data_IF_167525801576
#
_entry.id   IF_167525801576
#
_cell.length_a   1.000
_cell.length_b   1.000
_cell.length_c   1.000
_cell.angle_alpha   90.00
_cell.angle_beta   90.00
_cell.angle_gamma   90.00
#
_symmetry.space_group_name_H-M   'P 1'
#
loop_
_entity.id
_entity.type
_entity.pdbx_description
1 polymer ?
#
# COMPACT_ATOMS: atom_id res chain seq x y z
N UNK A 1 -20.41 22.92 -1.57
CA UNK A 1 -19.74 22.30 -0.69
C UNK A 1 -18.04 23.55 -0.27
N UNK A 2 -17.97 23.57 1.11
CA UNK A 2 -17.10 24.45 1.21
C UNK A 2 -15.93 23.80 1.30
N UNK A 3 -14.99 24.39 -0.24
CA UNK A 3 -13.64 23.47 -0.04
C UNK A 3 -13.13 24.73 0.43
N UNK A 4 -12.16 24.64 1.02
CA UNK A 4 -10.89 24.69 1.69
C UNK A 4 -10.42 25.85 0.32
N UNK A 5 -9.90 26.75 0.94
CA UNK A 5 -9.14 27.49 -0.82
C UNK A 5 -7.98 27.34 -0.62
N UNK A 6 -8.22 26.64 -2.27
CA UNK A 6 -6.52 26.24 -3.00
C UNK A 6 -5.71 26.89 -2.25
N UNK A 7 -5.51 28.16 -1.75
CA UNK A 7 -3.75 28.64 -1.54
C UNK A 7 -3.73 27.91 -0.48
N UNK A 8 -4.54 27.52 0.85
CA UNK A 8 -4.33 27.13 2.44
C UNK A 8 -4.22 25.26 1.86
N UNK A 9 -4.75 24.81 0.97
CA UNK A 9 -3.88 23.30 0.76
C UNK A 9 -2.83 23.32 0.28
N UNK A 10 -2.73 24.33 -0.54
CA UNK A 10 -1.11 24.76 -1.22
C UNK A 10 -0.25 24.92 -0.04
N UNK A 11 -0.16 25.58 1.10
CA UNK A 11 0.64 25.99 1.75
C UNK A 11 0.43 24.68 2.71
N UNK A 12 -0.35 23.85 2.98
CA UNK A 12 -0.25 22.58 3.83
C UNK A 12 0.15 21.54 3.22
N UNK A 13 0.10 21.50 1.70
CA UNK A 13 1.25 20.52 1.25
C UNK A 13 2.82 20.84 1.11
N UNK A 14 3.02 21.74 0.53
CA UNK A 14 4.64 22.90 0.96
C UNK A 14 5.08 22.56 2.47
N UNK A 15 4.21 22.61 3.19
CA UNK A 15 4.70 22.72 4.67
C UNK A 15 4.96 21.22 5.01
N UNK A 16 3.92 20.12 4.90
CA UNK A 16 3.67 18.63 5.50
C UNK A 16 5.35 17.89 4.59
N UNK A 17 5.52 18.59 2.74
CA UNK A 17 6.10 17.91 2.46
C UNK A 17 8.25 18.60 2.64
N UNK A 18 8.07 19.72 3.12
CA UNK A 18 9.22 20.38 3.59
C UNK A 18 9.90 19.59 4.94
N UNK A 19 8.75 18.91 5.98
CA UNK A 19 8.74 18.46 6.94
C UNK A 19 9.45 16.83 6.73
N UNK A 20 8.79 16.43 5.71
CA UNK A 20 9.18 15.11 5.50
C UNK A 20 10.89 15.40 4.52
N UNK A 21 11.22 16.43 3.84
CA UNK A 21 12.38 16.65 3.84
C UNK A 21 13.19 16.96 4.91
N UNK A 22 13.00 17.86 5.78
CA UNK A 22 13.42 17.75 6.85
C UNK A 22 14.05 16.55 8.20
N UNK A 23 12.99 15.93 8.09
CA UNK A 23 12.82 14.53 8.71
C UNK A 23 14.18 13.62 8.27
N UNK A 24 13.93 13.55 7.10
CA UNK A 24 15.12 12.80 6.02
C UNK A 24 16.42 13.04 6.16
N UNK A 25 17.18 14.91 6.20
CA UNK A 25 17.53 15.22 6.44
C UNK A 25 18.63 15.13 8.26
N UNK A 26 17.30 14.93 9.08
CA UNK A 26 18.42 14.48 10.05
C UNK A 26 17.79 13.24 10.40
N UNK A 27 17.55 12.52 9.56
CA UNK A 27 17.54 10.87 10.00
C UNK A 27 18.95 10.07 9.51
N UNK A 28 19.91 10.80 8.47
CA UNK A 28 20.50 10.89 7.67
C UNK A 28 21.52 11.56 7.32
N UNK A 29 22.45 12.17 8.14
CA UNK A 29 23.39 13.39 8.30
C UNK A 29 24.35 13.06 7.17
N UNK A 30 24.60 11.96 6.78
CA UNK A 30 25.93 11.47 6.20
C UNK A 30 25.77 11.67 4.62
N UNK A 31 24.55 11.99 4.50
CA UNK A 31 24.40 12.42 2.63
C UNK A 31 24.70 13.55 2.13
N UNK A 32 25.61 13.52 1.10
CA UNK A 32 25.71 14.84 0.37
C UNK A 32 24.20 15.50 -0.15
N UNK A 33 24.91 17.02 -0.36
CA UNK A 33 23.75 17.87 0.03
C UNK A 33 23.29 17.77 -1.35
N UNK A 34 23.51 17.23 -2.50
CA UNK A 34 23.09 17.18 -4.05
C UNK A 34 22.16 15.83 -4.14
N UNK A 35 21.94 14.95 -2.78
CA UNK A 35 20.79 14.08 -3.37
C UNK A 35 20.20 14.50 -2.11
N UNK A 36 20.15 15.04 -1.21
CA UNK A 36 19.27 15.89 -0.54
C UNK A 36 18.15 16.77 -1.50
N UNK A 37 19.11 17.56 -2.20
CA UNK A 37 18.31 18.52 -3.11
C UNK A 37 17.43 17.63 -4.16
N UNK A 38 17.73 16.60 -4.49
CA UNK A 38 17.18 15.60 -5.79
C UNK A 38 16.37 14.87 -4.71
N UNK A 39 16.02 14.17 -3.92
CA UNK A 39 14.86 14.15 -2.83
C UNK A 39 13.88 14.47 -2.83
N UNK A 40 14.72 16.43 -2.26
CA UNK A 40 13.49 17.38 -2.28
C UNK A 40 12.89 17.14 -3.22
N UNK A 41 13.31 17.72 -4.44
CA UNK A 41 12.66 17.94 -6.12
C UNK A 41 11.99 16.69 -5.87
N UNK A 42 12.23 15.78 -6.00
CA UNK A 42 11.00 14.25 -5.86
C UNK A 42 10.02 14.44 -4.89
N UNK A 43 10.24 14.41 -3.53
CA UNK A 43 9.24 14.35 -2.51
C UNK A 43 8.28 15.44 -3.00
N UNK A 44 8.49 16.70 -3.21
CA UNK A 44 7.88 17.79 -2.96
C UNK A 44 6.86 17.94 -4.28
N UNK A 45 7.92 17.90 -5.78
CA UNK A 45 7.41 18.09 -7.29
C UNK A 45 6.93 16.59 -7.85
N UNK A 46 7.52 15.39 -8.08
CA UNK A 46 7.24 14.21 -8.48
C UNK A 46 6.00 13.45 -7.83
N UNK A 47 6.16 13.76 -6.50
CA UNK A 47 4.90 13.42 -5.64
C UNK A 47 3.28 14.23 -6.02
N UNK A 48 3.50 15.31 -5.86
CA UNK A 48 2.44 16.52 -6.59
C UNK A 48 1.99 15.65 -7.69
N UNK A 49 2.49 15.85 -8.91
CA UNK A 49 2.48 15.58 -10.16
C UNK A 49 2.14 14.28 -10.61
N UNK A 50 2.47 13.07 -9.15
CA UNK A 50 1.87 11.60 -9.20
C UNK A 50 0.94 11.72 -8.79
N UNK A 51 0.30 12.45 -7.23
CA UNK A 51 -0.74 12.22 -7.39
C UNK A 51 -2.19 12.87 -8.01
N UNK A 52 -1.82 13.61 -9.36
CA UNK A 52 -2.83 14.42 -10.20
C UNK A 52 -3.07 13.71 -11.08
N UNK A 53 -2.02 13.02 -11.50
CA UNK A 53 -2.40 11.83 -12.67
C UNK A 53 -3.04 10.57 -12.18
N UNK A 54 -2.05 9.95 -10.76
CA UNK A 54 -3.14 9.01 -10.14
C UNK A 54 -4.85 9.46 -9.71
N UNK A 55 -4.99 10.61 -9.27
CA UNK A 55 -6.29 10.97 -9.11
C UNK A 55 -7.66 10.84 -10.07
N UNK A 56 -6.79 11.40 -11.23
CA UNK A 56 -7.18 11.63 -12.23
C UNK A 56 -7.69 9.99 -12.73
N UNK A 57 -6.78 9.27 -13.00
CA UNK A 57 -6.91 7.67 -13.24
C UNK A 57 -7.51 7.20 -12.52
N UNK A 58 -8.04 7.31 -11.21
CA UNK A 58 -8.84 7.07 -10.33
C UNK A 58 -10.37 7.12 -10.27
N UNK A 59 -10.28 8.42 -11.15
CA UNK A 59 -11.81 9.30 -11.30
C UNK A 59 -12.23 8.93 -13.06
N UNK A 60 -11.24 8.70 -13.64
CA UNK A 60 -12.02 8.12 -14.96
C UNK A 60 -11.75 6.77 -15.46
N UNK A 61 -10.82 6.07 -14.85
CA UNK A 61 -10.91 4.97 -15.05
C UNK A 61 -11.29 3.94 -13.70
N UNK A 62 -11.54 4.47 -13.05
CA UNK A 62 -11.54 3.59 -11.55
C UNK A 62 -10.45 2.86 -11.37
N UNK A 63 -9.29 2.99 -11.06
CA UNK A 63 -8.17 2.35 -10.95
C UNK A 63 -7.35 3.64 -10.78
N UNK A 64 -6.20 3.58 -9.59
CA UNK A 64 -4.75 4.53 -9.51
C UNK A 64 -4.13 3.73 -10.25
N UNK A 65 -2.87 4.20 -10.70
CA UNK A 65 -1.86 4.11 -11.89
C UNK A 65 -0.79 3.41 -10.69
N UNK A 66 -0.30 2.50 -10.63
CA UNK A 66 0.87 2.13 -9.56
C UNK A 66 1.93 1.86 -10.45
N UNK A 67 3.56 2.08 -10.25
CA UNK A 67 4.58 2.14 -10.91
C UNK A 67 5.11 0.88 -9.97
N UNK A 68 5.47 -0.12 -10.54
CA UNK A 68 6.50 -0.90 -9.95
C UNK A 68 7.78 -0.58 -9.51
N UNK A 69 8.29 -0.51 -8.57
CA UNK A 69 9.85 -0.12 -8.22
C UNK A 69 9.90 1.18 -8.35
N UNK A 70 8.56 1.59 -8.32
CA UNK A 70 9.44 3.21 -8.03
C UNK A 70 10.36 3.84 -7.27
N UNK A 71 10.07 3.58 -5.75
CA UNK A 71 10.67 3.96 -4.55
C UNK A 71 12.19 3.65 -4.70
N UNK A 72 12.30 2.66 -5.22
CA UNK A 72 13.74 1.77 -5.48
C UNK A 72 14.28 2.29 -6.55
N UNK A 73 13.68 2.56 -7.94
CA UNK A 73 14.04 3.45 -9.02
C UNK A 73 14.94 4.67 -8.92
N UNK A 74 13.78 5.67 -7.95
CA UNK A 74 14.30 6.84 -6.95
C UNK A 74 15.68 7.08 -6.10
N UNK A 75 15.72 5.52 -5.66
CA UNK A 75 16.72 5.59 -4.91
C UNK A 75 18.15 5.62 -5.42
N UNK A 76 17.98 4.57 -6.16
CA UNK A 76 19.21 4.09 -7.35
C UNK A 76 19.49 5.73 -8.14
N UNK A 77 18.60 6.41 -8.60
CA UNK A 77 18.64 7.53 -9.45
C UNK A 77 19.26 8.51 -8.55
N UNK A 78 19.32 8.68 -7.21
CA UNK A 78 19.92 9.02 -6.46
C UNK A 78 21.23 9.31 -6.20
N UNK A 79 22.09 8.33 -6.67
CA UNK A 79 23.60 7.95 -7.15
C UNK A 79 24.51 7.62 -5.53
N UNK A 80 23.38 8.16 -4.78
CA UNK A 80 24.49 7.61 -2.98
C UNK A 80 24.13 6.37 -2.82
N UNK A 81 25.97 5.84 -2.91
CA UNK A 81 25.93 4.54 -2.00
C UNK A 81 26.24 4.41 -0.69
N UNK A 82 25.56 5.22 0.26
CA UNK A 82 25.58 4.66 1.16
C UNK A 82 24.70 3.94 2.04
N UNK A 83 24.48 3.08 2.70
CA UNK A 83 23.39 1.99 3.19
C UNK A 83 22.45 2.68 3.58
N UNK A 84 22.51 3.40 4.52
CA UNK A 84 21.38 4.30 5.76
C UNK A 84 20.43 4.74 4.71
N UNK A 85 20.22 5.21 3.34
CA UNK A 85 19.62 5.84 2.58
C UNK A 85 18.33 5.00 2.31
N UNK A 86 18.93 3.16 2.46
CA UNK A 86 18.07 2.35 2.14
C UNK A 86 17.02 2.21 2.93
N UNK A 87 17.50 2.28 4.11
CA UNK A 87 16.79 2.33 5.76
C UNK A 87 15.45 3.68 6.74
N UNK A 88 15.60 4.63 5.09
CA UNK A 88 14.54 6.28 4.89
C UNK A 88 13.16 5.93 5.41
N UNK A 89 12.51 6.14 6.14
CA UNK A 89 11.34 5.32 6.62
C UNK A 89 10.62 5.91 5.46
N UNK A 90 9.19 5.14 4.91
CA UNK A 90 8.65 4.49 3.60
C UNK A 90 7.56 6.04 3.32
N UNK A 91 8.23 7.04 3.35
CA UNK A 91 7.17 8.56 2.54
C UNK A 91 8.22 9.14 1.90
N UNK A 92 8.92 8.92 1.07
CA UNK A 92 9.65 9.28 -0.15
C UNK A 92 8.87 9.81 -1.34
N UNK A 93 7.71 8.56 -1.33
CA UNK A 93 6.93 8.72 -2.77
C UNK A 93 5.80 7.92 -1.94
N UNK A 94 4.82 8.67 -2.26
CA UNK A 94 3.23 8.17 -1.74
C UNK A 94 2.09 8.80 -3.15
N UNK A 95 1.01 7.79 -3.23
CA UNK A 95 0.10 8.34 -4.13
C UNK A 95 -1.22 8.24 -3.17
N UNK A 96 -1.17 8.08 -1.39
CA UNK A 96 -2.03 8.59 -0.71
C UNK A 96 -2.98 9.84 -1.25
N UNK A 97 -2.54 10.10 -1.66
CA UNK A 97 -3.43 11.66 -1.72
C UNK A 97 -4.84 11.17 -3.06
N UNK A 98 -4.65 10.12 -4.08
CA UNK A 98 -5.77 9.79 -4.94
C UNK A 98 -6.98 9.11 -4.17
N UNK A 99 -6.04 8.20 -3.31
CA UNK A 99 -7.16 7.77 -2.58
C UNK A 99 -8.33 8.57 -1.55
N UNK A 100 -7.43 9.58 -0.97
CA UNK A 100 -8.14 10.47 -0.24
C UNK A 100 -9.39 11.11 -1.33
N UNK A 101 -9.07 11.70 -2.63
CA UNK A 101 -9.68 11.78 -3.63
C UNK A 101 -11.20 11.55 -3.75
N UNK A 102 -10.75 9.57 -3.76
CA UNK A 102 -11.77 8.82 -3.66
C UNK A 102 -12.94 9.10 -2.73
N UNK A 103 -12.57 9.07 -1.34
CA UNK A 103 -13.05 8.74 -0.08
C UNK A 103 -13.71 10.23 0.09
N UNK A 104 -13.27 11.10 -0.19
CA UNK A 104 -13.89 12.52 -0.20
C UNK A 104 -15.17 12.64 -1.45
N UNK A 105 -14.75 11.64 -2.49
CA UNK A 105 -16.37 11.97 -3.42
C UNK A 105 -17.26 10.93 -3.17
N UNK A 106 -16.64 9.85 -2.39
CA UNK A 106 -17.71 8.69 -1.64
C UNK A 106 -18.42 9.58 -0.79
N UNK A 107 -18.01 10.32 0.29
CA UNK A 107 -18.57 11.11 1.87
C UNK A 107 -19.25 12.47 1.06
N UNK A 108 -19.15 12.59 -0.42
CA UNK A 108 -20.24 13.50 -0.89
C UNK A 108 -21.26 12.84 -1.55
N UNK A 109 -21.18 11.93 -2.26
CA UNK A 109 -22.30 10.83 -2.72
C UNK A 109 -23.01 10.03 -1.65
N UNK A 110 -22.29 10.00 0.00
CA UNK A 110 -23.35 9.38 0.77
C UNK A 110 -24.03 10.55 1.83
N UNK A 111 -23.57 11.64 1.23
CA UNK A 111 -23.85 12.92 2.07
C UNK A 111 -23.60 13.62 3.29
N UNK A 112 -22.56 12.75 3.07
CA UNK A 112 -21.79 12.56 4.54
C UNK A 112 -20.93 14.15 4.18
N UNK A 113 -20.78 14.81 5.97
CA UNK A 113 -19.61 15.89 5.90
C UNK A 113 -18.53 15.66 5.43
N UNK A 114 -17.75 16.05 4.51
CA UNK A 114 -16.06 16.11 4.53
C UNK A 114 -15.75 15.99 6.30
N UNK A 115 -15.77 17.06 6.83
CA UNK A 115 -15.43 17.02 8.04
C UNK A 115 -15.42 16.31 9.31
N UNK A 116 -16.40 15.48 9.09
CA UNK A 116 -16.82 14.07 10.41
C UNK A 116 -16.13 13.05 9.29
N UNK A 117 -15.93 12.69 8.07
CA UNK A 117 -15.04 11.77 7.84
C UNK A 117 -13.50 11.92 8.35
N UNK A 118 -12.96 13.01 8.18
CA UNK A 118 -11.43 13.59 8.38
C UNK A 118 -11.71 13.56 10.43
N UNK A 119 -12.58 14.49 10.72
CA UNK A 119 -12.37 13.84 12.38
C UNK A 119 -12.34 12.14 12.54
N UNK A 120 -12.92 11.14 12.10
CA UNK A 120 -13.41 9.63 12.00
C UNK A 120 -12.13 9.38 11.75
N UNK A 121 -11.53 9.36 10.86
CA UNK A 121 -10.47 9.49 10.23
C UNK A 121 -9.07 9.69 11.78
N UNK A 122 -9.41 11.08 11.88
CA UNK A 122 -7.77 10.83 13.21
C UNK A 122 -8.47 10.49 14.17
N UNK A 123 -9.66 10.27 14.48
CA UNK A 123 -10.03 9.53 16.06
C UNK A 123 -9.61 7.83 16.01
N UNK A 124 -9.80 6.95 14.59
CA UNK A 124 -9.44 5.83 14.12
C UNK A 124 -7.65 5.55 14.14
N UNK A 125 -7.37 6.46 13.47
CA UNK A 125 -6.04 6.74 13.75
C UNK A 125 -5.13 6.51 15.24
N UNK A 126 -5.51 7.25 15.65
CA UNK A 126 -5.19 7.97 17.34
C UNK A 126 -5.18 6.89 18.20
N UNK A 127 -6.95 6.13 18.01
CA UNK A 127 -6.92 4.95 18.96
C UNK A 127 -6.38 3.78 18.10
N UNK A 128 -6.17 3.20 16.94
CA UNK A 128 -5.46 2.35 16.23
C UNK A 128 -3.98 2.18 16.60
N UNK A 129 -3.50 3.70 16.85
CA UNK A 129 -1.82 3.64 17.30
C UNK A 129 -1.58 3.55 18.74
N UNK A 130 -2.56 3.88 19.67
CA UNK A 130 -2.64 3.23 20.89
C UNK A 130 -2.93 1.96 20.93
N UNK A 131 -3.60 1.46 20.36
CA UNK A 131 -4.11 -0.23 20.39
C UNK A 131 -3.00 -0.62 20.00
N UNK A 132 -1.81 0.00 19.02
CA UNK A 132 -1.09 -0.99 18.41
C UNK A 132 0.16 -1.14 19.36
N UNK A 133 0.17 -0.11 20.06
CA UNK A 133 1.47 -0.41 21.15
C UNK A 133 1.12 -1.64 22.11
N UNK A 134 -0.10 -1.05 22.42
CA UNK A 134 -0.67 -2.09 23.71
C UNK A 134 -0.70 -3.51 22.99
N UNK A 135 -1.03 -3.88 21.70
CA UNK A 135 -1.09 -5.35 21.48
C UNK A 135 0.69 -5.61 21.02
N UNK A 136 1.40 -4.84 20.32
CA UNK A 136 2.80 -4.93 20.14
C UNK A 136 3.69 -5.52 21.78
N UNK A 137 3.13 -4.67 22.85
CA UNK A 137 3.60 -4.92 24.05
C UNK A 137 3.18 -6.33 24.06
N UNK A 138 2.08 -6.71 24.36
CA UNK A 138 1.30 -7.86 24.94
C UNK A 138 2.02 -9.35 24.10
N UNK A 139 1.65 -8.83 23.08
CA UNK A 139 2.38 -10.05 22.18
C UNK A 139 4.45 -10.05 22.48
N UNK A 140 5.01 -9.12 23.14
CA UNK A 140 6.87 -9.01 22.73
C UNK A 140 6.47 -10.09 24.45
N UNK A 141 5.71 -9.59 25.13
CA UNK A 141 5.57 -10.62 26.62
C UNK A 141 5.17 -11.78 26.22
N UNK A 142 4.44 -12.46 25.51
CA UNK A 142 4.85 -13.37 25.26
C UNK A 142 5.75 -14.47 24.40
N UNK A 143 5.80 -13.85 23.64
CA UNK A 143 7.32 -14.56 23.34
C UNK A 143 8.21 -13.34 22.80
N UNK A 144 9.57 -13.25 22.32
CA UNK A 144 10.49 -13.16 21.21
C UNK A 144 10.26 -13.23 19.67
N UNK A 145 9.92 -11.92 19.64
CA UNK A 145 9.73 -12.12 17.71
C UNK A 145 10.84 -11.81 17.28
N UNK A 146 11.15 -12.66 16.05
CA UNK A 146 10.08 -14.06 15.70
C UNK A 146 10.69 -14.87 16.37
N UNK A 147 9.83 -15.53 16.10
CA UNK A 147 9.67 -17.33 17.15
C UNK A 147 9.21 -18.17 16.40
N UNK A 148 9.38 -19.31 16.66
CA UNK A 148 8.12 -20.36 16.12
C UNK A 148 6.82 -20.15 16.95
N UNK A 149 6.80 -19.24 17.62
CA UNK A 149 5.05 -18.86 18.17
C UNK A 149 4.66 -17.86 16.94
N UNK A 150 5.46 -17.08 16.63
CA UNK A 150 4.87 -16.79 15.33
C UNK A 150 5.37 -16.72 14.01
N UNK A 151 5.05 -17.92 13.41
CA UNK A 151 5.24 -18.47 11.87
C UNK A 151 5.49 -17.58 11.03
N UNK A 152 4.22 -16.52 10.78
CA UNK A 152 3.98 -15.50 9.86
C UNK A 152 5.65 -14.71 10.14
N UNK A 153 5.68 -14.02 11.27
CA UNK A 153 7.20 -13.27 11.22
C UNK A 153 8.45 -13.83 10.82
N UNK A 154 8.82 -15.49 11.18
CA UNK A 154 9.70 -15.86 10.89
C UNK A 154 10.33 -16.28 9.98
N UNK A 155 8.87 -16.60 8.90
CA UNK A 155 9.29 -16.62 7.27
C UNK A 155 9.25 -15.28 6.73
N UNK A 156 8.24 -14.38 7.09
CA UNK A 156 8.09 -13.11 5.78
C UNK A 156 9.21 -12.20 6.24
N UNK A 157 9.67 -12.10 7.91
CA UNK A 157 10.63 -10.73 8.03
C UNK A 157 11.99 -10.96 7.46
N UNK A 158 12.81 -12.15 7.15
CA UNK A 158 14.16 -12.84 6.47
C UNK A 158 13.73 -12.48 4.86
N UNK A 159 12.11 -12.72 4.43
CA UNK A 159 12.29 -12.58 2.70
C UNK A 159 12.23 -11.17 2.88
N UNK A 160 11.63 -10.18 3.86
CA UNK A 160 11.49 -8.59 3.44
C UNK A 160 12.85 -8.12 3.62
N UNK A 161 13.54 -8.74 4.37
CA UNK A 161 15.04 -8.17 5.02
C UNK A 161 16.10 -8.22 3.87
N UNK A 162 15.83 -9.57 2.79
CA UNK A 162 16.40 -9.82 1.69
C UNK A 162 16.22 -9.13 0.39
N UNK A 163 14.86 -8.99 0.32
CA UNK A 163 14.27 -8.32 -0.72
C UNK A 163 15.04 -6.46 -0.67
N UNK A 164 14.79 -5.94 0.39
CA UNK A 164 15.36 -5.14 1.04
C UNK A 164 16.81 -4.97 1.00
N UNK A 165 17.40 -5.47 1.59
CA UNK A 165 19.56 -5.82 1.07
C UNK A 165 19.64 -6.14 -0.71
N UNK A 166 18.71 -6.61 -1.00
CA UNK A 166 19.36 -7.13 -2.40
C UNK A 166 18.98 -5.65 -3.17
N UNK A 167 18.53 -4.82 -3.39
CA UNK A 167 17.93 -3.59 -3.93
C UNK A 167 18.74 -2.34 -3.07
N UNK A 168 19.35 -2.46 -2.15
CA UNK A 168 20.15 -1.59 -1.61
C UNK A 168 21.36 -2.31 -1.72
N UNK A 169 21.88 -3.09 -2.03
CA UNK A 169 23.59 -3.79 -2.88
C UNK A 169 23.37 -3.61 -4.14
N UNK A 170 22.42 -3.51 -4.97
CA UNK A 170 22.26 -2.69 -6.29
C UNK A 170 22.65 -1.86 -6.60
N UNK A 171 22.02 -0.94 -5.21
CA UNK A 171 22.34 0.69 -5.24
C UNK A 171 23.43 0.96 -5.02
N UNK A 172 24.45 0.48 -3.97
CA UNK A 172 25.53 0.51 -3.83
C UNK A 172 26.86 0.28 -4.62
N UNK A 173 26.70 -1.30 -5.14
CA UNK A 173 27.40 -1.46 -5.76
C UNK A 173 27.57 -1.23 -6.86
N UNK A 174 26.07 -0.53 -7.59
CA UNK A 174 26.39 -0.30 -8.68
C UNK A 174 25.96 -1.37 -10.51
N UNK A 175 26.44 -2.63 -9.47
CA UNK A 175 26.10 -3.98 -10.90
C UNK A 175 24.78 -3.99 -10.48
N UNK A 176 24.36 -3.64 -11.80
CA UNK A 176 22.95 -4.51 -11.92
C UNK A 176 22.77 -5.61 -12.41
N UNK A 177 22.26 -6.30 -11.55
CA UNK A 177 21.90 -7.85 -11.59
C UNK A 177 20.54 -7.96 -12.89
N UNK A 178 19.96 -6.47 -13.16
CA UNK A 178 19.21 -6.92 -14.10
C UNK A 178 19.72 -7.27 -15.76
N UNK A 179 19.25 -8.44 -15.80
CA UNK A 179 19.71 -8.55 -17.44
C UNK A 179 18.73 -7.63 -18.55
N UNK A 180 19.16 -6.61 -19.02
CA UNK A 180 18.03 -5.56 -19.79
C UNK A 180 17.71 -6.43 -21.06
N UNK A 181 18.51 -7.04 -21.60
CA UNK A 181 17.51 -8.66 -22.44
C UNK A 181 16.10 -8.95 -22.01
N UNK A 182 16.09 -9.26 -20.82
CA UNK A 182 14.87 -10.01 -19.99
C UNK A 182 13.76 -8.91 -20.15
N UNK A 183 14.19 -7.30 -19.58
CA UNK A 183 13.09 -6.72 -19.50
C UNK A 183 12.98 -6.16 -20.45
N UNK A 184 13.23 -5.70 -21.58
CA UNK A 184 12.92 -5.47 -23.16
C UNK A 184 12.18 -6.41 -23.42
N UNK A 185 12.22 -8.28 -23.52
CA UNK A 185 11.87 -9.04 -23.73
C UNK A 185 10.38 -8.99 -23.05
N UNK A 186 10.60 -8.97 -21.69
CA UNK A 186 8.85 -8.69 -20.89
C UNK A 186 8.64 -8.01 -21.75
N UNK A 187 8.68 -6.43 -21.78
CA UNK A 187 7.94 -5.48 -21.98
C UNK A 187 8.06 -5.64 -23.61
N UNK A 188 7.88 -5.98 -24.74
CA UNK A 188 8.21 -6.53 -25.85
C UNK A 188 6.47 -7.91 -25.89
N UNK A 189 6.91 -8.43 -24.93
CA UNK A 189 5.88 -9.55 -24.32
C UNK A 189 4.07 -9.00 -24.34
N UNK A 190 4.09 -8.02 -22.95
CA UNK A 190 3.18 -8.05 -22.91
C UNK A 190 2.62 -6.74 -23.90
N UNK A 191 3.13 -5.49 -24.93
CA UNK A 191 3.59 -5.25 -26.13
C UNK A 191 2.40 -6.58 -27.54
N UNK A 192 3.17 -7.37 -26.99
CA UNK A 192 2.63 -8.23 -28.57
C UNK A 192 0.83 -8.95 -28.14
N UNK A 193 0.95 -9.44 -26.80
CA UNK A 193 -0.29 -9.58 -26.13
C UNK A 193 -1.14 -8.00 -25.88
N UNK A 194 -0.95 -7.15 -25.94
CA UNK A 194 -1.66 -6.33 -26.07
C UNK A 194 -2.24 -5.84 -27.26
N UNK A 195 -1.55 -5.82 -28.38
CA UNK A 195 -1.63 -5.59 -30.42
C UNK A 195 -2.68 -7.26 -30.17
N UNK A 196 -2.33 -8.02 -30.24
CA UNK A 196 -2.70 -9.13 -30.56
C UNK A 196 -4.28 -9.33 -29.73
N UNK A 197 -4.70 -8.75 -28.23
CA UNK A 197 -5.68 -8.62 -27.84
C UNK A 197 -6.71 -7.87 -28.20
N UNK A 198 -5.86 -6.09 -29.07
CA UNK A 198 -7.04 -5.35 -29.72
C UNK A 198 -7.35 -5.91 -31.14
N UNK A 199 -6.72 -6.94 -31.83
CA UNK A 199 -7.06 -6.97 -33.15
C UNK A 199 -7.85 -8.51 -33.11
N UNK A 200 -7.81 -9.17 -32.27
CA UNK A 200 -8.91 -10.40 -31.91
C UNK A 200 -10.15 -10.04 -30.99
N UNK A 201 -10.11 -8.39 -30.70
CA UNK A 201 -10.86 -8.72 -29.57
C UNK A 201 -11.48 -9.62 -28.51
N UNK A 202 -10.16 -9.75 -27.98
CA UNK A 202 -10.84 -11.04 -27.08
C UNK A 202 -10.92 -10.13 -25.63
N UNK A 203 -12.37 -10.27 -25.02
CA UNK A 203 -12.91 -9.71 -23.39
C UNK A 203 -11.65 -10.27 -22.54
N UNK A 204 -10.62 -10.28 -22.69
CA UNK A 204 -9.36 -10.22 -21.72
C UNK A 204 -8.31 -9.35 -20.97
N UNK A 205 -8.63 -8.61 -19.75
CA UNK A 205 -7.86 -7.54 -19.14
C UNK A 205 -6.33 -8.00 -18.66
N UNK A 206 -5.46 -7.22 -19.94
CA UNK A 206 -4.51 -6.97 -19.39
C UNK A 206 -4.34 -6.62 -18.44
N UNK A 207 -4.82 -5.54 -18.16
CA UNK A 207 -4.22 -4.88 -16.46
C UNK A 207 -4.46 -6.42 -15.32
N UNK A 208 -5.59 -7.44 -15.79
CA UNK A 208 -5.93 -8.21 -14.48
C UNK A 208 -4.76 -9.11 -14.92
N UNK A 209 -4.07 -9.24 -15.80
CA UNK A 209 -2.69 -9.87 -16.21
C UNK A 209 -1.37 -9.18 -15.50
N UNK A 210 -1.09 -8.27 -15.75
CA UNK A 210 -0.28 -7.66 -15.12
C UNK A 210 -0.46 -7.73 -13.53
N UNK A 211 -1.43 -7.07 -13.44
CA UNK A 211 -2.03 -7.20 -11.40
C UNK A 211 -1.90 -8.91 -11.07
N UNK A 212 -2.25 -9.92 -11.83
CA UNK A 212 -2.63 -11.23 -11.13
C UNK A 212 -0.91 -11.68 -11.27
N UNK A 213 -0.27 -11.09 -12.23
CA UNK A 213 1.34 -11.96 -12.39
C UNK A 213 2.59 -11.65 -11.30
N UNK A 214 1.86 -10.19 -10.80
CA UNK A 214 2.94 -9.32 -9.82
C UNK A 214 2.41 -9.79 -8.25
N UNK A 215 1.09 -10.27 -8.16
CA UNK A 215 0.38 -10.71 -6.83
C UNK A 215 0.77 -12.18 -6.37
N UNK A 216 1.71 -12.37 -5.60
CA UNK A 216 1.55 -13.90 -4.95
C UNK A 216 -0.10 -14.67 -5.15
N UNK A 217 0.47 -15.81 -5.68
CA UNK A 217 -1.00 -16.50 -6.00
C UNK A 217 -1.84 -16.87 -4.81
N UNK A 218 -2.01 -16.77 -3.55
CA UNK A 218 -2.87 -16.88 -2.87
C UNK A 218 -4.20 -15.84 -2.78
N UNK A 219 -3.41 -14.68 -2.93
CA UNK A 219 -4.59 -13.22 -3.08
C UNK A 219 -5.10 -13.11 -4.39
N UNK A 220 -4.58 -13.99 -6.07
CA UNK A 220 -5.69 -13.35 -6.93
C UNK A 220 -6.71 -14.52 -6.65
N UNK A 221 -6.32 -15.91 -6.56
CA UNK A 221 -6.81 -17.20 -6.31
C UNK A 221 -8.31 -17.05 -5.68
N UNK A 222 -7.81 -16.26 -4.27
CA UNK A 222 -9.45 -16.20 -3.63
C UNK A 222 -9.91 -15.13 -3.87
N UNK A 223 -9.54 -14.03 -4.52
CA UNK A 223 -10.31 -12.83 -5.11
C UNK A 223 -11.24 -13.67 -6.55
N UNK A 224 -10.43 -14.52 -7.53
CA UNK A 224 -11.43 -15.02 -8.20
C UNK A 224 -12.70 -16.41 -7.90
N UNK A 225 -12.42 -16.78 -6.73
CA UNK A 225 -12.84 -17.50 -5.74
C UNK A 225 -13.93 -16.63 -4.85
N UNK A 226 -13.98 -15.77 -4.95
CA UNK A 226 -14.71 -14.59 -4.57
C UNK A 226 -15.89 -14.31 -5.35
N UNK A 227 -14.91 -13.94 -6.58
CA UNK A 227 -15.79 -13.35 -8.03
C UNK A 227 -16.85 -14.34 -8.41
N UNK A 228 -16.34 -15.68 -8.65
CA UNK A 228 -16.84 -16.79 -8.49
C UNK A 228 -18.50 -17.23 -7.80
N UNK A 229 -17.97 -17.06 -6.57
CA UNK A 229 -19.49 -16.91 -5.48
C UNK A 229 -20.16 -16.01 -5.73
N UNK A 230 -19.94 -14.52 -5.87
CA UNK A 230 -20.82 -13.57 -5.97
C UNK A 230 -21.29 -13.32 -7.14
N UNK A 231 -20.54 -14.14 -8.50
CA UNK A 231 -21.12 -14.35 -9.97
C UNK A 231 -22.54 -15.50 -10.13
N UNK A 232 -22.06 -16.32 -9.42
CA UNK A 232 -22.89 -17.48 -9.66
C UNK A 232 -23.43 -18.31 -8.66
N UNK A 233 -23.48 -17.42 -7.55
CA UNK A 233 -23.84 -17.88 -6.06
C UNK A 233 -24.98 -16.87 -5.78
N UNK A 234 -24.44 -16.07 -5.38
CA UNK A 234 -25.39 -14.80 -4.47
C UNK A 234 -25.79 -13.87 -5.39
N UNK A 235 -25.53 -13.78 -6.74
CA UNK A 235 -26.41 -13.33 -7.75
C UNK A 235 -27.61 -14.07 -8.30
N UNK A 236 -27.32 -15.43 -8.03
CA UNK A 236 -28.49 -16.12 -8.41
C UNK A 236 -29.90 -16.43 -6.61
N UNK A 237 -29.11 -16.32 -5.49
CA UNK A 237 -30.11 -16.54 -4.61
C UNK A 237 -30.40 -15.26 -4.28
N UNK A 238 -29.76 -14.24 -4.46
CA UNK A 238 -30.37 -12.89 -4.02
C UNK A 238 -30.94 -12.07 -5.27
N UNK A 239 -31.16 -12.21 -6.76
CA UNK A 239 -31.36 -11.75 -7.44
C UNK A 239 -30.00 -10.83 -8.11
N UNK A 240 -29.48 -10.30 -8.99
CA UNK A 240 -28.66 -9.46 -9.59
C UNK A 240 -28.39 -8.00 -8.96
N UNK A 241 -29.81 -7.25 -9.44
CA UNK A 241 -30.04 -5.94 -8.79
C UNK A 241 -29.83 -6.08 -7.39
N UNK A 242 -30.31 -6.37 -6.55
CA UNK A 242 -30.69 -6.63 -5.40
C UNK A 242 -29.09 -6.89 -4.67
N UNK A 243 -28.05 -8.19 -5.42
CA UNK A 243 -26.95 -8.07 -4.96
C UNK A 243 -25.91 -7.06 -5.23
N UNK A 244 -25.99 -6.46 -6.32
CA UNK A 244 -25.19 -4.99 -6.53
C UNK A 244 -25.18 -3.90 -6.00
N UNK A 245 -26.47 -3.63 -5.20
CA UNK A 245 -26.89 -2.80 -4.37
C UNK A 245 -26.38 -3.23 -2.97
N UNK A 246 -26.47 -4.23 -2.81
CA UNK A 246 -25.85 -4.66 -1.43
C UNK A 246 -24.33 -5.23 -1.23
N UNK A 247 -24.08 -5.27 -2.23
CA UNK A 247 -22.72 -6.03 -2.33
C UNK A 247 -21.20 -5.15 -1.36
N UNK A 248 -21.73 -3.96 -1.97
CA UNK A 248 -20.30 -3.06 -0.81
C UNK A 248 -20.35 -3.35 0.72
N UNK A 249 -22.02 -3.25 0.78
CA UNK A 249 -22.44 -3.43 2.63
C UNK A 249 -22.19 -4.61 3.23
N UNK A 250 -22.49 -5.81 2.78
CA UNK A 250 -21.71 -7.15 2.62
C UNK A 250 -20.20 -7.32 2.83
N UNK A 251 -19.73 -6.49 1.60
CA UNK A 251 -18.10 -6.73 2.19
C UNK A 251 -17.55 -5.67 3.29
N UNK A 252 -17.98 -4.43 3.51
CA UNK A 252 -17.81 -4.00 5.22
C UNK A 252 -17.84 -4.90 5.80
N UNK A 253 -19.18 -5.57 6.18
CA UNK A 253 -19.35 -6.27 7.16
C UNK A 253 -18.99 -7.73 7.73
N UNK A 254 -17.85 -7.91 6.43
CA UNK A 254 -16.85 -9.13 6.32
C UNK A 254 -15.55 -8.46 6.78
N UNK A 255 -15.24 -7.41 6.28
CA UNK A 255 -13.61 -6.63 6.78
C UNK A 255 -14.24 -6.38 8.62
N UNK A 256 -15.44 -5.49 8.86
CA UNK A 256 -15.76 -5.40 10.25
C UNK A 256 -15.41 -6.77 11.15
N UNK A 257 -16.45 -7.39 10.67
CA UNK A 257 -16.10 -8.85 11.18
C UNK A 257 -15.07 -9.35 11.46
N UNK A 258 -14.37 -9.70 10.56
CA UNK A 258 -12.92 -10.09 9.99
C UNK A 258 -11.76 -9.24 11.60
N UNK A 259 -11.90 -7.90 11.26
CA UNK A 259 -11.42 -7.40 12.71
C UNK A 259 -11.71 -7.60 13.63
N UNK A 260 -12.99 -7.81 14.07
CA UNK A 260 -13.64 -8.53 15.43
C UNK A 260 -12.96 -9.49 15.97
N UNK A 261 -13.01 -10.83 14.66
CA UNK A 261 -12.48 -11.81 14.84
C UNK A 261 -10.93 -12.03 15.70
N UNK A 262 -10.23 -11.20 14.50
CA UNK A 262 -8.76 -11.35 14.95
C UNK A 262 -8.35 -10.45 16.30
N UNK A 263 -8.94 -9.96 16.89
CA UNK A 263 -9.03 -9.40 18.55
C UNK A 263 -9.18 -10.04 19.77
N UNK A 264 -10.89 -11.07 19.29
CA UNK A 264 -11.17 -11.74 19.69
C UNK A 264 -9.74 -12.72 20.30
N UNK A 265 -9.65 -13.10 18.96
CA UNK A 265 -8.75 -14.31 18.81
C UNK A 265 -7.27 -14.10 19.20
N UNK A 266 -6.81 -13.43 19.63
CA UNK A 266 -5.18 -12.38 19.81
C UNK A 266 -5.60 -12.19 21.39
N UNK A 267 -6.79 -11.85 21.72
CA UNK A 267 -7.31 -12.26 23.40
C UNK A 267 -7.00 -13.43 24.00
N UNK A 268 -7.93 -14.49 23.54
CA UNK A 268 -7.97 -15.51 23.38
C UNK A 268 -7.06 -16.47 23.64
N UNK A 269 -5.81 -16.28 22.74
CA UNK A 269 -4.83 -16.64 22.03
C UNK A 269 -3.48 -16.15 23.27
N UNK A 270 -3.61 -15.49 23.37
CA UNK A 270 -2.91 -14.07 24.71
C UNK A 270 -3.23 -15.13 26.20
N UNK A 271 -4.42 -15.28 26.47
CA UNK A 271 -5.10 -15.84 27.75
C UNK A 271 -4.06 -17.36 28.05
N UNK A 272 -4.25 -18.34 26.67
CA UNK A 272 -4.15 -19.15 26.65
C UNK A 272 -2.84 -19.76 26.46
N UNK A 273 -1.95 -18.43 25.95
CA UNK A 273 -0.18 -18.38 26.52
C UNK A 273 0.16 -17.80 27.74
N UNK A 274 -0.31 -17.11 28.05
CA UNK A 274 -0.20 -16.47 29.46
C UNK A 274 -0.66 -17.67 30.81
N UNK A 275 -1.39 -18.74 30.43
CA UNK A 275 -1.67 -19.57 31.50
C UNK A 275 -0.13 -20.80 30.90
N UNK A 276 0.40 -21.04 30.30
CA UNK A 276 1.37 -21.84 30.11
C UNK A 276 3.12 -21.06 30.55
N UNK A 277 2.62 -19.79 30.86
CA UNK A 277 3.85 -18.90 30.78
C UNK A 277 4.21 -18.33 32.01
N UNK A 278 3.44 -19.49 32.87
CA UNK A 278 4.09 -18.73 34.31
C UNK A 278 5.03 -20.15 34.83
N UNK A 279 6.16 -19.92 34.70
CA UNK A 279 7.10 -20.53 35.61
C UNK A 279 7.68 -19.94 36.68
N UNK A 280 5.94 -19.75 37.58
CA UNK A 280 5.93 -19.93 39.32
C UNK A 280 4.69 -19.96 39.51
#
# INVERSE_FOLDING_TARGET
>A
AGLISAKKLLIIYFSAMIGNVVLVYYLVPDIPSLTILYLAVIIIGFNFIWTLISSTSLGLAGRTIQIPYLYQAVMIGSGCKSPNIWFLPGGIISDAGAGWCGYFKLAELTGTKLSDYVKAWIIATVLGLVMSFLYTQALWSMAEMPSSVFPWLQTYWPIETLFTLWWADIGITGKTYLNPLLIVGAAGFVTIIYFLSEIIRFPFSLVGLVVGVTTPPPSPISQFTGALIARYLLSRIFGKERWNQYASTVFAGIVIGEGIMIVISSAISLILKSIWILPY
#
